data_IF_867256391247
#
_entry.id   IF_867256391247
#
_cell.length_a   1.000
_cell.length_b   1.000
_cell.length_c   1.000
_cell.angle_alpha   90.00
_cell.angle_beta   90.00
_cell.angle_gamma   90.00
#
_symmetry.space_group_name_H-M   'P 1'
#
loop_
_entity.id
_entity.type
_entity.pdbx_description
1 polymer ?
#
# COMPACT_ATOMS: atom_id res chain seq x y z
N UNK A 1 11.54 -10.37 -0.20
CA UNK A 1 10.83 -8.91 0.01
C UNK A 1 9.65 -8.91 0.96
N UNK A 2 9.50 -8.28 1.73
CA UNK A 2 8.30 -7.88 3.01
C UNK A 2 7.19 -7.47 2.08
N UNK A 3 6.00 -7.01 3.22
CA UNK A 3 4.92 -5.61 2.85
C UNK A 3 5.55 -4.58 2.83
N UNK A 4 5.41 -4.11 1.74
CA UNK A 4 5.65 -2.27 2.28
C UNK A 4 4.03 -1.69 2.46
N UNK A 5 3.75 -1.09 3.17
CA UNK A 5 2.49 -0.30 3.52
C UNK A 5 2.87 1.62 2.62
N UNK A 6 2.11 2.12 1.80
CA UNK A 6 2.27 3.59 1.71
C UNK A 6 0.87 4.26 1.75
N UNK A 7 0.48 5.08 2.57
CA UNK A 7 -0.48 5.40 2.76
C UNK A 7 -0.88 6.97 2.84
N UNK A 8 -1.67 7.36 1.81
CA UNK A 8 -2.37 8.40 1.71
C UNK A 8 -3.65 9.41 2.17
N UNK A 9 -2.89 10.05 3.43
CA UNK A 9 -4.57 10.47 3.75
C UNK A 9 -4.78 11.65 5.33
N UNK A 10 -5.48 11.47 5.78
CA UNK A 10 -5.77 12.36 7.21
C UNK A 10 -5.03 11.06 8.76
N UNK A 11 -4.45 12.12 9.42
CA UNK A 11 -3.84 11.44 10.58
C UNK A 11 -4.41 9.65 11.05
N UNK A 12 -5.12 9.84 10.91
CA UNK A 12 -6.08 8.35 10.78
C UNK A 12 -5.11 7.14 10.33
N UNK A 13 -4.79 7.41 9.08
CA UNK A 13 -4.93 6.29 8.28
C UNK A 13 -3.52 6.19 8.27
N UNK A 14 -2.28 7.36 8.98
CA UNK A 14 -1.39 6.95 8.92
C UNK A 14 -1.15 6.25 10.41
N UNK A 15 -2.00 5.85 11.39
CA UNK A 15 -2.00 5.03 13.00
C UNK A 15 -2.54 3.63 12.12
N UNK A 16 -3.60 3.86 11.28
CA UNK A 16 -4.02 2.58 10.98
C UNK A 16 -3.15 1.47 9.90
N UNK A 17 -1.95 2.42 9.68
CA UNK A 17 -0.84 1.71 8.61
C UNK A 17 0.13 0.51 9.46
N UNK A 18 0.42 0.71 10.85
CA UNK A 18 0.88 -0.20 11.36
C UNK A 18 0.14 -1.76 12.09
N UNK A 19 -1.47 -1.42 12.03
CA UNK A 19 -2.23 -2.72 12.06
C UNK A 19 -2.34 -3.39 11.06
N UNK A 20 -2.49 -2.48 9.83
CA UNK A 20 -2.54 -2.83 8.32
C UNK A 20 -1.44 -3.74 7.74
N UNK A 21 0.09 -3.42 8.45
CA UNK A 21 1.21 -4.51 8.38
C UNK A 21 1.28 -5.67 9.12
N UNK A 22 1.13 -5.65 10.33
CA UNK A 22 0.46 -6.53 11.00
C UNK A 22 0.06 -7.72 10.45
N UNK A 23 -1.70 -7.51 9.91
CA UNK A 23 -2.32 -8.04 9.15
C UNK A 23 -1.76 -7.90 8.22
N UNK A 24 -1.15 -7.65 7.22
CA UNK A 24 -1.06 -8.16 5.53
C UNK A 24 0.36 -9.37 5.92
N UNK A 25 0.98 -9.17 6.82
CA UNK A 25 2.17 -9.83 7.37
C UNK A 25 1.13 -11.46 7.54
N UNK A 26 0.49 -11.13 8.91
CA UNK A 26 0.01 -12.20 9.30
C UNK A 26 -0.72 -13.40 8.04
N UNK A 27 -1.40 -12.33 7.56
CA UNK A 27 -2.13 -12.65 5.83
C UNK A 27 -0.92 -13.84 4.76
N UNK A 28 0.08 -13.53 5.17
CA UNK A 28 1.16 -14.06 4.57
C UNK A 28 1.78 -13.51 2.90
N UNK A 29 1.15 -11.62 2.98
CA UNK A 29 1.36 -11.05 2.07
C UNK A 29 2.56 -10.87 1.41
N UNK A 30 3.77 -10.84 3.06
CA UNK A 30 4.82 -10.66 2.65
C UNK A 30 5.79 -11.58 2.71
N UNK A 31 4.89 -13.05 2.38
CA UNK A 31 5.75 -14.46 1.99
C UNK A 31 5.24 -14.40 0.47
N UNK A 32 4.55 -13.54 -0.17
CA UNK A 32 4.61 -14.28 -1.97
C UNK A 32 5.58 -14.01 -2.78
N UNK A 33 5.91 -13.98 -3.72
CA UNK A 33 6.63 -13.96 -5.01
C UNK A 33 6.69 -12.73 -5.55
N UNK A 34 7.37 -11.91 -4.93
CA UNK A 34 7.51 -10.52 -5.60
C UNK A 34 7.24 -9.73 -4.38
N UNK A 35 6.52 -10.29 -3.52
CA UNK A 35 6.18 -9.34 -2.57
C UNK A 35 4.63 -8.50 -1.92
N UNK A 36 4.52 -7.97 -1.45
CA UNK A 36 3.04 -7.33 -1.63
C UNK A 36 3.06 -5.74 -1.28
N UNK A 37 2.40 -4.44 -1.90
CA UNK A 37 2.57 -3.10 -1.81
C UNK A 37 1.14 -3.18 -1.11
N UNK A 38 0.96 -2.33 -0.58
CA UNK A 38 -0.21 -1.67 -0.06
C UNK A 38 -0.49 -0.68 -0.26
N UNK A 39 -1.34 -0.05 -0.75
CA UNK A 39 -1.79 1.46 -0.47
C UNK A 39 -2.89 2.08 -0.16
N UNK A 40 -3.09 2.41 0.99
CA UNK A 40 -4.03 3.11 1.86
C UNK A 40 -4.73 4.37 1.47
N UNK A 41 -5.79 4.83 1.01
CA UNK A 41 -5.87 5.94 0.35
C UNK A 41 -7.34 6.46 1.15
N UNK A 42 -7.76 7.34 2.01
CA UNK A 42 -9.05 7.84 2.29
C UNK A 42 -9.32 8.53 1.15
N UNK A 43 -9.08 8.74 -0.17
CA UNK A 43 -9.32 9.58 -1.45
C UNK A 43 -10.24 10.29 -1.01
N UNK A 44 -10.57 11.18 0.02
CA UNK A 44 -10.96 12.68 0.08
C UNK A 44 -10.78 13.89 -0.37
N UNK A 45 -9.39 13.96 -1.09
CA UNK A 45 -9.34 14.72 -1.78
C UNK A 45 -8.72 14.49 -3.13
N UNK A 46 -8.29 15.09 -4.10
CA UNK A 46 -7.77 15.20 -5.49
C UNK A 46 -6.51 15.05 -5.60
N UNK A 47 -5.71 15.33 -4.78
CA UNK A 47 -4.29 14.99 -4.33
C UNK A 47 -3.93 14.04 -3.65
N UNK A 48 -5.27 13.40 -2.43
CA UNK A 48 -4.44 12.07 -2.40
C UNK A 48 -4.69 11.18 -3.62
N UNK A 49 -5.83 11.18 -4.26
CA UNK A 49 -6.06 10.25 -5.14
C UNK A 49 -4.69 10.40 -6.54
N UNK A 50 -4.42 11.81 -6.95
CA UNK A 50 -3.45 11.66 -7.93
C UNK A 50 -2.33 11.19 -7.06
N UNK A 51 -1.62 11.22 -5.98
CA UNK A 51 -0.58 10.59 -5.59
C UNK A 51 -1.16 9.07 -5.30
N UNK A 52 -1.75 8.36 -4.55
CA UNK A 52 -2.16 7.19 -5.01
C UNK A 52 -2.02 6.49 -6.24
N UNK A 53 -2.59 7.34 -7.15
CA UNK A 53 -2.83 6.98 -8.63
C UNK A 53 -1.15 6.98 -9.44
N UNK A 54 0.04 7.51 -9.18
CA UNK A 54 1.44 8.14 -8.97
C UNK A 54 2.10 6.89 -8.18
N UNK A 55 1.58 6.04 -7.08
CA UNK A 55 2.51 5.38 -6.33
C UNK A 55 2.40 3.89 -6.75
N UNK A 56 0.71 3.94 -7.31
CA UNK A 56 0.59 2.58 -7.92
C UNK A 56 1.42 2.39 -8.99
N UNK A 57 1.43 3.10 -9.79
CA UNK A 57 2.37 3.22 -11.29
C UNK A 57 3.84 2.96 -10.89
N UNK A 58 4.27 3.49 -10.05
CA UNK A 58 5.86 3.78 -9.63
C UNK A 58 5.81 2.11 -9.27
N UNK A 59 5.31 1.45 -8.78
CA UNK A 59 4.87 0.21 -8.13
C UNK A 59 5.10 -0.84 -8.84
N UNK A 60 4.11 -0.97 -9.85
CA UNK A 60 3.97 -1.76 -10.95
C UNK A 60 5.14 -1.94 -11.77
N UNK A 61 5.65 -0.98 -11.96
CA UNK A 61 7.18 -0.27 -12.92
C UNK A 61 8.68 -0.81 -12.43
N UNK A 62 8.38 -0.45 -11.02
CA UNK A 62 9.56 -1.01 -10.06
C UNK A 62 9.80 -2.27 -9.68
N UNK A 63 8.72 -3.08 -9.51
CA UNK A 63 8.42 -4.49 -9.22
C UNK A 63 6.60 -5.06 -9.78
N UNK A 64 6.93 -5.36 -10.98
CA UNK A 64 6.17 -6.31 -11.61
C UNK A 64 5.40 -6.94 -11.42
N UNK A 65 6.30 -7.99 -9.95
CA UNK A 65 5.78 -9.18 -9.99
C UNK A 65 4.93 -9.01 -8.67
N UNK A 66 5.13 -7.82 -8.20
CA UNK A 66 4.18 -7.06 -6.09
C UNK A 66 2.98 -7.46 -6.56
N UNK A 67 2.32 -8.24 -5.79
CA UNK A 67 0.92 -7.84 -5.53
C UNK A 67 0.42 -6.55 -5.13
N UNK A 68 0.05 -5.93 -5.82
CA UNK A 68 -0.39 -4.46 -5.75
C UNK A 68 -1.99 -4.43 -4.77
N UNK A 69 -1.85 -3.67 -3.93
CA UNK A 69 -3.24 -3.88 -3.27
C UNK A 69 -4.18 -2.24 -2.97
N UNK A 70 -5.26 -1.79 -3.46
CA UNK A 70 -5.25 -0.58 -2.66
C UNK A 70 -6.73 -0.04 -1.75
N UNK A 71 -6.38 0.26 -0.83
CA UNK A 71 -8.31 0.52 -0.14
C UNK A 71 -8.30 1.71 0.00
#
# INVERSE_FOLDING_TARGET
MGVEIVTFGCRLNAYESEVMKREAEAAGLGALEGGAVVINTCAVTAEAVRQARQTIRKARRDNPQARIIVT
#
